data_IF_920588344071
#
_entry.id   IF_920588344071
#
_cell.length_a   1.000
_cell.length_b   1.000
_cell.length_c   1.000
_cell.angle_alpha   90.00
_cell.angle_beta   90.00
_cell.angle_gamma   90.00
#
_symmetry.space_group_name_H-M   'P 1'
#
loop_
_entity.id
_entity.type
_entity.pdbx_description
1 polymer ?
#
# COMPACT_ATOMS: atom_id res chain seq x y z
N UNK A 1 -0.99 27.92 -8.30
CA UNK A 1 0.24 28.33 -7.83
C UNK A 1 0.39 27.42 -6.69
N UNK A 2 1.58 27.01 -6.41
CA UNK A 2 1.70 26.38 -5.07
C UNK A 2 1.61 26.59 -3.85
N UNK A 3 0.79 27.94 -3.37
CA UNK A 3 0.30 28.37 -2.45
C UNK A 3 -1.08 27.81 -2.05
N UNK A 4 -1.79 27.58 -2.61
CA UNK A 4 -3.34 26.72 -2.81
C UNK A 4 -2.60 24.88 -2.01
N UNK A 5 -2.02 24.82 -2.21
CA UNK A 5 -1.64 23.33 -2.25
C UNK A 5 -1.12 23.21 -0.29
N UNK A 6 -0.07 24.49 -0.37
CA UNK A 6 0.25 24.94 0.89
C UNK A 6 -0.57 25.55 2.05
N UNK A 7 -2.19 26.27 1.88
CA UNK A 7 -2.88 26.50 2.48
C UNK A 7 -4.30 24.58 2.50
N UNK A 8 -4.17 24.11 1.74
CA UNK A 8 -4.98 22.65 1.66
C UNK A 8 -4.22 21.93 2.55
N UNK A 9 -2.62 21.89 2.77
CA UNK A 9 -2.20 20.96 3.84
C UNK A 9 -1.89 21.75 5.21
N UNK A 10 -1.88 22.62 5.06
CA UNK A 10 -2.04 23.59 6.50
C UNK A 10 -3.62 23.05 7.39
N UNK A 11 -4.30 23.55 6.46
CA UNK A 11 -5.74 22.89 7.29
C UNK A 11 -5.99 21.30 7.48
N UNK A 12 -5.61 20.59 6.52
CA UNK A 12 -5.60 19.36 6.93
C UNK A 12 -4.66 19.46 8.50
N UNK A 13 -3.55 19.31 7.96
CA UNK A 13 -2.80 20.02 9.44
C UNK A 13 -3.40 20.11 10.71
N UNK A 14 -4.12 21.13 10.78
CA UNK A 14 -5.08 21.60 11.54
C UNK A 14 -6.17 20.80 11.89
N UNK A 15 -7.37 19.96 10.91
CA UNK A 15 -8.18 18.97 11.08
C UNK A 15 -7.64 17.97 12.00
N UNK A 16 -6.42 17.87 12.25
CA UNK A 16 -5.64 16.49 12.74
C UNK A 16 -4.99 16.53 14.09
N UNK A 17 -5.23 17.83 14.64
CA UNK A 17 -4.10 18.63 15.35
C UNK A 17 -2.96 18.50 15.59
N UNK A 18 -2.60 18.64 14.54
CA UNK A 18 -1.00 18.29 14.12
C UNK A 18 -0.02 19.83 13.47
N UNK A 19 1.23 19.53 13.67
CA UNK A 19 1.87 20.57 12.93
C UNK A 19 2.43 20.29 11.67
N UNK A 20 2.22 21.08 10.76
CA UNK A 20 2.26 21.07 8.98
C UNK A 20 3.45 19.63 8.94
N UNK A 21 4.53 20.00 9.65
CA UNK A 21 5.81 18.99 9.63
C UNK A 21 4.82 17.94 9.80
N UNK A 22 4.18 17.65 11.19
CA UNK A 22 4.43 16.17 11.75
C UNK A 22 3.32 15.94 10.75
N UNK A 23 2.38 16.46 10.45
CA UNK A 23 0.89 16.19 9.45
C UNK A 23 2.08 15.35 7.98
N UNK A 24 2.69 16.31 7.67
CA UNK A 24 3.66 15.80 6.37
C UNK A 24 4.53 14.81 6.36
N UNK A 25 5.32 14.61 7.45
CA UNK A 25 6.48 13.28 8.01
C UNK A 25 5.16 11.97 8.08
N UNK A 26 4.34 11.96 8.76
CA UNK A 26 3.01 10.79 8.27
C UNK A 26 2.69 10.70 7.20
N UNK A 27 2.61 11.44 6.79
CA UNK A 27 1.80 11.14 5.19
C UNK A 27 2.96 10.75 4.19
N UNK A 28 4.04 11.05 3.78
CA UNK A 28 5.22 11.08 3.65
C UNK A 28 5.78 9.33 4.16
N UNK A 29 5.47 9.30 5.45
CA UNK A 29 5.51 7.22 5.77
C UNK A 29 4.52 6.69 4.93
N UNK A 30 3.24 7.07 5.42
CA UNK A 30 2.07 6.75 4.52
C UNK A 30 2.25 6.16 2.92
N UNK A 31 2.96 7.15 2.67
CA UNK A 31 3.24 7.03 0.89
C UNK A 31 4.47 5.99 0.74
N UNK A 32 5.87 6.48 1.90
CA UNK A 32 6.86 5.50 1.21
C UNK A 32 6.45 3.97 2.00
N UNK A 33 5.21 3.43 2.81
CA UNK A 33 4.49 1.91 3.25
C UNK A 33 3.33 1.76 2.22
N UNK A 34 3.21 2.37 1.25
CA UNK A 34 2.74 1.98 0.21
C UNK A 34 3.74 1.03 -0.68
N UNK A 35 4.08 0.19 -0.66
CA UNK A 35 4.64 -0.80 -1.93
C UNK A 35 3.89 -0.23 -2.71
N UNK A 36 5.58 0.05 -3.31
CA UNK A 36 4.91 0.27 -4.87
C UNK A 36 4.55 -1.07 -5.89
N UNK A 37 3.60 -0.42 -6.77
CA UNK A 37 3.04 -1.59 -7.72
C UNK A 37 3.71 -1.97 -8.31
N UNK A 38 5.36 -1.55 -8.50
CA UNK A 38 6.50 -2.45 -8.95
C UNK A 38 6.97 -3.35 -8.17
N UNK A 39 7.16 -2.79 -6.75
CA UNK A 39 7.27 -3.85 -5.79
C UNK A 39 6.78 -4.96 -5.47
N UNK A 40 5.38 -4.94 -5.84
CA UNK A 40 4.47 -5.98 -5.30
C UNK A 40 4.98 -6.54 -6.49
N UNK A 41 4.61 -6.28 -8.01
CA UNK A 41 5.03 -6.90 -9.24
C UNK A 41 6.18 -7.77 -8.80
N UNK A 42 7.44 -7.12 -8.46
CA UNK A 42 8.66 -7.95 -8.52
C UNK A 42 8.50 -8.88 -7.30
N UNK A 43 7.86 -8.58 -6.14
CA UNK A 43 7.47 -9.89 -5.00
C UNK A 43 6.45 -11.04 -5.32
N UNK A 44 5.54 -10.36 -6.29
CA UNK A 44 4.65 -11.74 -7.25
C UNK A 44 5.52 -12.65 -8.30
N UNK A 45 6.23 -12.12 -8.83
CA UNK A 45 7.02 -12.43 -9.87
C UNK A 45 8.46 -13.61 -8.69
N UNK A 46 8.55 -12.61 -8.05
CA UNK A 46 10.02 -13.48 -7.47
C UNK A 46 9.51 -14.69 -6.40
N UNK A 47 7.86 -14.91 -6.16
CA UNK A 47 6.75 -15.90 -5.72
C UNK A 47 7.06 -16.74 -7.02
N UNK A 48 6.28 -16.07 -7.62
CA UNK A 48 5.92 -17.40 -8.96
C UNK A 48 7.09 -17.93 -9.81
N UNK A 49 8.05 -18.05 -9.27
CA UNK A 49 9.37 -18.74 -10.05
C UNK A 49 8.73 -19.96 -8.73
N UNK A 50 8.27 -20.17 -8.04
CA UNK A 50 8.00 -21.89 -7.57
C UNK A 50 6.69 -22.55 -8.41
N UNK A 51 6.99 -23.23 -9.34
CA UNK A 51 6.35 -24.01 -9.17
C UNK A 51 5.82 -25.17 -8.43
N UNK A 52 4.34 -24.55 -8.38
CA UNK A 52 3.44 -24.87 -7.52
C UNK A 52 2.92 -26.30 -8.33
N UNK A 53 3.19 -27.34 -7.63
CA UNK A 53 2.59 -28.48 -8.57
C UNK A 53 0.77 -28.47 -8.07
N UNK A 54 0.34 -28.71 -9.63
CA UNK A 54 -1.29 -28.84 -10.17
C UNK A 54 -2.16 -28.89 -9.09
N UNK A 55 -1.47 -29.79 -7.93
CA UNK A 55 -2.37 -30.60 -6.79
C UNK A 55 -2.29 -29.65 -5.58
N UNK A 56 -1.46 -28.95 -5.26
CA UNK A 56 -1.63 -27.90 -4.49
C UNK A 56 -2.52 -26.52 -5.21
N UNK A 57 -2.23 -25.98 -6.31
CA UNK A 57 -2.84 -24.94 -6.79
C UNK A 57 -4.34 -25.34 -6.71
N UNK A 58 -4.85 -26.68 -7.13
CA UNK A 58 -6.05 -27.60 -6.85
C UNK A 58 -6.65 -27.37 -5.30
N UNK A 59 -5.87 -27.62 -4.19
CA UNK A 59 -6.03 -27.58 -2.88
C UNK A 59 -6.36 -26.04 -2.35
N UNK A 60 -5.26 -24.92 -2.89
CA UNK A 60 -5.33 -23.93 -2.84
C UNK A 60 -6.56 -22.98 -2.68
N UNK A 61 -7.26 -23.67 -3.93
CA UNK A 61 -8.49 -22.87 -5.02
C UNK A 61 -9.65 -23.43 -4.03
N UNK A 62 -9.44 -24.81 -3.93
CA UNK A 62 -10.44 -25.30 -3.13
C UNK A 62 -11.30 -24.58 -1.55
N UNK A 63 -10.03 -24.58 -1.44
CA UNK A 63 -10.06 -24.05 0.23
C UNK A 63 -10.52 -22.34 0.39
N UNK A 64 -10.09 -21.46 -0.45
CA UNK A 64 -10.43 -20.25 -1.31
C UNK A 64 -11.96 -19.93 -1.27
N UNK A 65 -12.54 -21.39 -1.46
CA UNK A 65 -13.99 -21.26 -1.84
C UNK A 65 -14.60 -21.41 -0.78
N UNK A 66 -14.19 -22.33 -0.27
CA UNK A 66 -14.68 -22.78 1.07
C UNK A 66 -14.50 -21.85 1.96
N UNK A 67 -14.28 -20.66 1.83
CA UNK A 67 -14.18 -19.55 2.41
C UNK A 67 -15.22 -18.11 2.22
N UNK A 68 -16.02 -18.49 1.34
CA UNK A 68 -16.83 -17.56 0.70
C UNK A 68 -18.49 -17.55 0.91
#
# INVERSE_FOLDING_TARGET
MPDDMHKKLQLKAREHNQSLQQYLLGELHRASERTSITDVLNEIEARCDGRVGFEQAAKDLAEGRSQR
#
